data_IF_289861244353
#
_entry.id   IF_289861244353
#
_cell.length_a   1.000
_cell.length_b   1.000
_cell.length_c   1.000
_cell.angle_alpha   90.00
_cell.angle_beta   90.00
_cell.angle_gamma   90.00
#
_symmetry.space_group_name_H-M   'P 1'
#
loop_
_entity.id
_entity.type
_entity.pdbx_description
1 polymer ?
#
# COMPACT_ATOMS: atom_id res chain seq x y z
N UNK A 1 17.38 -5.43 7.76
CA UNK A 1 17.18 -6.07 8.76
C UNK A 1 18.57 -7.00 8.94
N UNK A 2 18.08 -7.79 7.33
CA UNK A 2 19.42 -9.27 7.19
C UNK A 2 20.29 -8.58 6.86
N UNK A 3 21.13 -7.77 6.35
CA UNK A 3 22.35 -6.88 5.61
C UNK A 3 22.83 -6.31 7.17
N UNK A 4 21.92 -6.22 8.12
CA UNK A 4 23.01 -5.41 8.95
C UNK A 4 23.05 -6.58 9.67
N UNK A 5 24.45 -6.01 10.53
CA UNK A 5 25.52 -7.46 10.77
C UNK A 5 26.05 -7.32 12.43
N UNK A 6 25.56 -5.66 12.58
CA UNK A 6 24.94 -5.09 14.10
C UNK A 6 24.36 -6.09 14.93
N UNK A 7 23.94 -6.48 15.73
CA UNK A 7 23.55 -7.00 16.62
C UNK A 7 22.89 -5.96 17.89
N UNK A 8 21.40 -6.48 18.22
CA UNK A 8 21.10 -5.54 19.12
C UNK A 8 20.48 -4.17 18.32
N UNK A 9 19.79 -2.88 18.85
CA UNK A 9 19.08 -1.92 19.15
C UNK A 9 18.49 -1.49 17.74
N UNK A 10 19.59 -1.47 16.88
CA UNK A 10 18.70 -1.05 15.15
C UNK A 10 18.88 -2.35 14.31
N UNK A 11 19.49 -3.50 14.49
CA UNK A 11 19.00 -4.44 14.02
C UNK A 11 17.37 -5.06 14.40
N UNK A 12 17.41 -5.33 15.72
CA UNK A 12 15.89 -5.51 15.90
C UNK A 12 14.56 -4.74 15.76
N UNK A 13 14.95 -3.37 15.79
CA UNK A 13 14.09 -2.02 15.06
C UNK A 13 13.41 -2.09 13.49
N UNK A 14 14.83 -2.59 12.91
CA UNK A 14 14.31 -3.10 11.44
C UNK A 14 13.65 -4.09 10.85
N UNK A 15 14.21 -5.06 12.23
CA UNK A 15 13.67 -6.69 11.87
C UNK A 15 11.76 -6.22 12.52
N UNK A 16 11.58 -5.75 13.46
CA UNK A 16 10.30 -5.51 13.81
C UNK A 16 9.42 -4.70 13.17
N UNK A 17 9.95 -4.04 12.65
CA UNK A 17 9.05 -2.84 11.70
C UNK A 17 8.63 -3.47 10.37
N UNK A 18 10.11 -3.80 9.58
CA UNK A 18 10.33 -5.01 8.66
C UNK A 18 8.91 -6.15 8.80
N UNK A 19 8.60 -6.58 9.87
CA UNK A 19 7.65 -7.52 10.24
C UNK A 19 6.32 -6.65 10.10
N UNK A 20 5.86 -5.55 10.76
CA UNK A 20 4.93 -5.00 10.71
C UNK A 20 4.35 -4.64 9.83
N UNK A 21 5.31 -4.15 9.06
CA UNK A 21 5.10 -4.07 6.96
C UNK A 21 4.33 -4.96 6.58
N UNK A 22 4.93 -6.15 6.31
CA UNK A 22 4.45 -7.41 6.12
C UNK A 22 2.63 -7.56 6.38
N UNK A 23 2.18 -7.07 7.76
CA UNK A 23 0.68 -6.76 8.23
C UNK A 23 0.34 -5.71 7.52
N UNK A 24 1.19 -4.73 7.54
CA UNK A 24 0.65 -3.49 6.54
C UNK A 24 0.30 -4.09 4.99
N UNK A 25 1.20 -4.24 4.04
CA UNK A 25 0.50 -5.17 3.13
C UNK A 25 -0.90 -5.81 3.23
N UNK A 26 -1.16 -6.88 3.99
CA UNK A 26 -2.26 -7.85 4.41
C UNK A 26 -3.24 -6.93 4.47
N UNK A 27 -3.06 -6.02 5.51
CA UNK A 27 -4.39 -5.00 5.68
C UNK A 27 -5.00 -4.03 4.06
N UNK A 28 -3.80 -3.84 3.63
CA UNK A 28 -4.23 -2.65 2.13
C UNK A 28 -4.57 -4.03 0.91
N UNK A 29 -4.00 -4.83 1.03
CA UNK A 29 -4.75 -6.04 -0.03
C UNK A 29 -5.75 -6.81 0.34
N UNK A 30 -6.37 -7.06 1.80
CA UNK A 30 -7.42 -7.44 2.42
C UNK A 30 -8.76 -5.97 1.74
N UNK A 31 -8.22 -4.77 2.20
CA UNK A 31 -9.29 -3.68 1.65
C UNK A 31 -9.44 -3.45 0.31
N UNK A 32 -8.24 -3.74 -0.85
CA UNK A 32 -8.68 -3.53 -1.66
C UNK A 32 -9.18 -4.65 -2.66
N UNK A 33 -9.24 -6.02 -2.20
CA UNK A 33 -10.62 -7.22 -1.94
C UNK A 33 -12.02 -7.12 -2.02
N UNK A 34 -11.82 -6.29 -0.96
CA UNK A 34 -13.12 -6.27 -0.15
C UNK A 34 -13.87 -5.21 -1.06
N UNK A 35 -13.30 -3.93 -1.45
CA UNK A 35 -13.62 -3.16 -2.19
C UNK A 35 -13.99 -3.86 -3.88
N UNK A 36 -13.29 -4.24 -3.84
CA UNK A 36 -13.68 -5.44 -5.43
C UNK A 36 -14.68 -6.26 -5.60
N UNK A 37 -15.28 -6.62 -4.44
CA UNK A 37 -16.19 -7.62 -4.15
C UNK A 37 -17.37 -7.72 -4.90
N UNK A 38 -17.86 -8.44 -5.84
CA UNK A 38 -18.67 -8.44 -7.51
C UNK A 38 -18.45 -7.58 -7.98
N UNK A 39 -17.01 -6.73 -8.12
CA UNK A 39 -16.76 -5.83 -9.58
C UNK A 39 -16.30 -6.87 -10.93
N UNK A 40 -15.97 -7.79 -10.43
CA UNK A 40 -15.38 -9.16 -11.83
C UNK A 40 -16.79 -9.04 -12.43
N UNK A 41 -18.12 -9.24 -11.79
CA UNK A 41 -19.03 -9.82 -12.67
C UNK A 41 -20.03 -8.97 -13.21
N UNK A 42 -19.53 -7.24 -13.24
CA UNK A 42 -19.94 -6.01 -13.39
C UNK A 42 -18.87 -5.37 -14.76
N UNK A 43 -18.04 -6.35 -15.01
CA UNK A 43 -17.13 -5.80 -16.27
C UNK A 43 -17.48 -6.23 -17.38
N UNK A 44 -19.02 -6.37 -17.96
CA UNK A 44 -19.85 -6.96 -19.35
C UNK A 44 -19.94 -6.17 -20.01
N UNK A 45 -20.16 -6.57 -21.41
CA UNK A 45 -20.56 -5.68 -22.23
C UNK A 45 -21.95 -5.34 -22.25
N UNK A 46 -22.60 -5.49 -21.35
CA UNK A 46 -24.28 -5.28 -21.17
C UNK A 46 -24.67 -3.96 -20.04
N UNK A 47 -23.41 -3.83 -19.08
CA UNK A 47 -23.15 -3.29 -17.78
C UNK A 47 -23.04 -2.06 -18.56
N UNK A 48 -22.31 -1.47 -19.77
CA UNK A 48 -21.54 -0.97 -19.99
C UNK A 48 -22.19 0.06 -20.57
N UNK A 49 -24.03 -0.24 -21.55
CA UNK A 49 -24.53 0.34 -21.93
C UNK A 49 -25.82 1.58 -20.65
N UNK A 50 -25.39 1.27 -19.80
CA UNK A 50 -25.64 1.94 -18.73
C UNK A 50 -24.42 3.35 -18.44
N UNK A 51 -24.60 4.42 -18.35
CA UNK A 51 -23.63 5.44 -18.59
C UNK A 51 -23.28 5.43 -17.35
N UNK A 52 -23.48 5.38 -15.98
CA UNK A 52 -22.93 5.37 -14.92
C UNK A 52 -21.57 4.07 -14.52
N UNK A 53 -22.02 3.24 -15.03
CA UNK A 53 -21.61 1.94 -15.21
C UNK A 53 -19.89 1.50 -15.65
N UNK A 54 -20.50 2.89 -17.52
CA UNK A 54 -19.16 2.98 -18.07
C UNK A 54 -18.53 3.79 -17.74
N UNK A 55 -18.85 5.12 -16.86
CA UNK A 55 -17.37 5.39 -16.07
C UNK A 55 -17.10 4.89 -15.24
N UNK A 56 -17.47 3.92 -14.65
CA UNK A 56 -17.22 2.95 -13.07
C UNK A 56 -16.11 2.02 -14.06
N UNK A 57 -16.78 1.41 -14.90
CA UNK A 57 -15.26 0.60 -15.62
C UNK A 57 -14.28 1.66 -16.29
N UNK A 58 -14.65 2.02 -16.66
CA UNK A 58 -13.78 2.97 -17.85
C UNK A 58 -12.88 3.83 -16.45
N UNK A 59 -12.86 3.81 -15.36
CA UNK A 59 -11.69 4.16 -14.33
C UNK A 59 -11.17 3.19 -13.49
N UNK A 60 -11.47 1.81 -13.78
CA UNK A 60 -11.34 0.94 -13.27
C UNK A 60 -9.31 0.21 -13.39
N UNK A 61 -8.75 -0.26 -13.23
CA UNK A 61 -7.58 -1.21 -13.61
C UNK A 61 -9.02 -2.38 -14.26
N UNK A 62 -8.32 -2.68 -15.33
CA UNK A 62 -9.21 -3.98 -16.17
C UNK A 62 -8.28 -5.25 -15.80
N UNK A 63 -7.13 -5.31 -15.19
CA UNK A 63 -6.29 -6.65 -14.32
C UNK A 63 -6.68 -6.60 -13.47
N UNK A 64 -7.59 -5.89 -12.26
CA UNK A 64 -7.83 -6.38 -11.38
C UNK A 64 -9.45 -7.50 -11.31
N UNK A 65 -10.02 -7.38 -12.65
CA UNK A 65 -10.79 -8.44 -12.63
C UNK A 65 -10.69 -9.24 -14.15
N UNK A 66 -9.40 -8.95 -14.88
CA UNK A 66 -9.24 -9.81 -15.95
C UNK A 66 -8.36 -11.26 -14.71
N UNK A 67 -7.17 -10.48 -14.63
CA UNK A 67 -5.61 -11.19 -14.15
C UNK A 67 -5.94 -11.36 -12.29
N UNK A 68 -6.54 -10.56 -11.17
CA UNK A 68 -6.73 -10.46 -10.35
C UNK A 68 -7.97 -11.13 -9.48
N UNK A 69 -9.16 -11.69 -10.94
CA UNK A 69 -10.38 -12.27 -10.03
C UNK A 69 -10.48 -11.76 -9.01
N UNK A 70 -10.95 -9.96 -8.94
CA UNK A 70 -11.32 -9.05 -7.98
C UNK A 70 -10.15 -9.06 -6.83
N UNK A 71 -8.97 -9.41 -6.65
CA UNK A 71 -8.13 -9.21 -6.19
C UNK A 71 -7.11 -8.34 -6.16
N UNK A 72 -6.35 -7.58 -5.06
CA UNK A 72 -5.22 -6.89 -4.98
C UNK A 72 -4.06 -7.68 -6.22
N UNK A 73 -3.50 -6.63 -6.95
CA UNK A 73 -2.20 -7.07 -8.62
C UNK A 73 -0.89 -5.92 -6.69
N UNK A 74 0.20 -6.82 -7.26
CA UNK A 74 1.25 -6.55 -6.60
C UNK A 74 2.13 -5.00 -8.00
N UNK A 75 1.48 -4.51 -7.96
CA UNK A 75 1.38 -3.03 -8.87
C UNK A 75 0.91 -1.54 -8.65
N UNK A 76 0.76 -0.62 -8.88
CA UNK A 76 0.93 0.67 -8.40
C UNK A 76 -0.49 1.34 -9.01
N UNK A 77 -1.47 2.08 -9.35
CA UNK A 77 -2.51 2.66 -9.40
C UNK A 77 -2.17 2.77 -10.77
N UNK A 78 -1.42 2.81 -11.62
CA UNK A 78 -1.60 3.24 -12.89
C UNK A 78 -1.31 1.36 -13.41
N UNK A 79 -1.16 0.70 -12.68
CA UNK A 79 -0.58 -0.81 -12.93
C UNK A 79 0.75 -1.27 -13.69
N UNK A 80 2.01 -0.23 -12.82
CA UNK A 80 3.29 -0.85 -13.03
C UNK A 80 3.41 -1.89 -11.97
N UNK A 81 4.07 -2.84 -12.10
CA UNK A 81 4.38 -3.91 -11.39
C UNK A 81 5.61 -3.18 -10.90
N UNK A 82 5.74 -3.88 -8.99
CA UNK A 82 6.49 -3.47 -8.11
C UNK A 82 7.63 -4.37 -8.33
N UNK A 83 8.77 -3.92 -8.32
CA UNK A 83 9.91 -4.54 -8.32
C UNK A 83 10.92 -3.97 -7.37
N UNK A 84 12.22 -4.83 -7.39
CA UNK A 84 13.26 -4.29 -6.42
C UNK A 84 14.00 -3.26 -6.40
N UNK A 85 13.89 -2.51 -7.01
CA UNK A 85 14.26 -0.87 -7.46
C UNK A 85 13.96 -0.10 -6.66
N UNK A 86 12.47 0.14 -6.14
CA UNK A 86 12.43 0.59 -5.21
C UNK A 86 13.15 0.70 -3.78
N UNK A 87 13.79 -0.50 -3.27
CA UNK A 87 14.52 -0.89 -2.09
C UNK A 87 15.58 -0.35 -2.05
N UNK A 88 16.16 0.25 -0.98
CA UNK A 88 17.59 1.03 -0.54
C UNK A 88 17.82 0.27 0.38
N UNK A 89 19.34 -0.41 0.45
CA UNK A 89 19.39 -0.91 1.58
C UNK A 89 21.30 -1.05 1.46
N UNK A 90 22.04 -0.17 1.48
CA UNK A 90 23.60 0.27 1.40
C UNK A 90 24.60 -0.42 2.40
N UNK A 91 23.93 -0.91 3.76
CA UNK A 91 24.61 -1.55 4.64
C UNK A 91 25.35 0.04 5.42
N UNK A 92 25.21 1.17 4.79
CA UNK A 92 25.43 2.25 5.95
C UNK A 92 24.13 2.55 6.94
N UNK A 93 23.98 2.38 7.98
CA UNK A 93 22.95 2.97 9.00
C UNK A 93 22.03 3.92 9.15
N UNK A 94 23.27 5.04 8.54
CA UNK A 94 22.93 6.57 8.82
C UNK A 94 22.27 6.80 7.50
N UNK A 95 23.19 6.76 6.20
CA UNK A 95 22.14 6.85 4.92
C UNK A 95 20.61 6.13 5.00
N UNK A 96 20.71 4.58 5.44
CA UNK A 96 19.84 4.04 5.45
C UNK A 96 18.70 4.22 6.15
N UNK A 97 19.20 4.81 7.17
CA UNK A 97 17.78 5.20 8.17
C UNK A 97 17.15 6.43 7.72
N UNK A 98 18.06 7.57 6.85
CA UNK A 98 17.72 8.28 6.26
C UNK A 98 16.44 7.94 5.12
N UNK A 99 16.95 7.13 4.32
CA UNK A 99 16.08 6.50 3.49
C UNK A 99 15.15 5.91 4.04
N UNK A 100 14.85 5.30 5.24
CA UNK A 100 13.40 5.33 6.09
C UNK A 100 12.98 6.05 6.37
N UNK A 101 13.40 7.47 7.44
CA UNK A 101 11.78 8.51 7.28
C UNK A 101 11.71 8.33 6.06
N UNK A 102 12.34 8.70 5.21
CA UNK A 102 11.94 9.44 3.91
C UNK A 102 10.86 8.27 3.07
N UNK A 103 11.06 7.15 3.13
CA UNK A 103 9.70 6.33 2.43
C UNK A 103 8.79 6.35 3.26
N UNK A 104 8.59 6.34 4.96
CA UNK A 104 7.74 6.55 5.52
C UNK A 104 6.94 8.11 5.75
N UNK A 105 7.35 8.92 5.67
CA UNK A 105 7.55 10.59 5.08
C UNK A 105 6.12 10.52 3.83
N UNK A 106 6.52 10.00 2.59
CA UNK A 106 6.03 9.70 1.65
C UNK A 106 4.89 8.62 1.60
N UNK A 107 4.89 7.91 2.41
CA UNK A 107 3.56 6.64 3.00
C UNK A 107 2.78 7.29 3.28
N UNK A 108 3.14 8.50 4.60
CA UNK A 108 2.46 8.92 4.93
C UNK A 108 1.74 10.25 4.56
N UNK A 109 2.33 10.70 3.49
CA UNK A 109 1.42 11.89 2.52
C UNK A 109 0.83 11.17 1.69
N UNK A 110 1.02 10.08 1.42
CA UNK A 110 -0.28 9.27 0.21
C UNK A 110 -1.31 8.90 1.27
N UNK A 111 -1.28 8.17 2.35
CA UNK A 111 -2.43 7.87 3.48
C UNK A 111 -3.24 8.69 3.66
N UNK A 112 -2.61 10.20 3.79
CA UNK A 112 -2.89 11.02 3.84
C UNK A 112 -4.25 11.92 2.68
N UNK A 113 -3.64 11.44 1.52
CA UNK A 113 -4.45 12.08 0.52
C UNK A 113 -5.74 11.32 -0.33
N UNK A 114 -5.14 9.83 0.33
CA UNK A 114 -6.39 8.55 0.16
C UNK A 114 -7.43 8.58 1.08
N UNK A 115 -6.72 9.57 2.49
CA UNK A 115 -8.16 9.74 3.31
C UNK A 115 -9.21 10.36 3.03
N UNK A 116 -8.61 11.61 2.61
CA UNK A 116 -9.29 12.54 1.56
C UNK A 116 -10.23 12.38 0.34
N UNK A 117 -9.62 11.12 -0.22
CA UNK A 117 -10.67 10.92 -1.35
C UNK A 117 -11.20 9.62 -1.50
N UNK A 118 -11.88 9.19 -0.29
CA UNK A 118 -13.30 8.38 0.12
C UNK A 118 -13.74 8.70 1.12
N UNK A 119 -15.15 8.51 1.16
CA UNK A 119 -16.19 8.78 2.11
C UNK A 119 -16.30 7.16 3.19
N UNK A 120 -15.72 6.40 2.59
CA UNK A 120 -15.99 4.78 3.22
C UNK A 120 -15.44 5.35 4.96
N UNK A 121 -16.22 5.16 5.79
CA UNK A 121 -15.80 5.10 7.24
C UNK A 121 -15.03 3.89 7.63
N UNK A 122 -14.81 2.80 7.17
CA UNK A 122 -14.29 1.59 7.40
C UNK A 122 -12.94 1.93 6.55
N UNK A 123 -12.43 2.38 5.00
CA UNK A 123 -11.36 2.59 4.89
C UNK A 123 -10.68 3.80 5.16
N UNK A 124 -11.70 4.75 6.19
CA UNK A 124 -10.86 6.12 6.34
C UNK A 124 -10.37 5.21 8.11
N UNK A 125 -11.27 4.50 8.95
CA UNK A 125 -10.87 3.94 10.17
C UNK A 125 -9.44 3.05 9.62
N UNK A 126 -9.24 2.02 8.84
CA UNK A 126 -7.63 1.70 8.30
C UNK A 126 -6.79 2.66 8.39
N UNK A 127 -7.08 3.74 7.46
CA UNK A 127 -5.98 5.12 6.94
C UNK A 127 -5.25 5.43 7.91
N UNK A 128 -6.64 6.40 9.32
CA UNK A 128 -6.11 6.74 10.67
C UNK A 128 -5.20 5.73 11.41
N UNK A 129 -5.49 4.16 11.78
CA UNK A 129 -4.82 3.47 11.59
C UNK A 129 -2.99 3.49 11.32
N UNK A 130 -2.91 3.34 9.74
CA UNK A 130 -1.67 3.47 9.08
C UNK A 130 -1.28 4.76 9.66
N UNK A 131 -1.65 5.94 9.23
CA UNK A 131 -1.20 7.13 9.62
C UNK A 131 -0.49 7.70 11.10
N UNK A 132 -1.07 6.97 11.79
CA UNK A 132 -0.38 7.10 13.02
C UNK A 132 0.69 5.89 13.37
N UNK A 133 0.23 4.89 12.88
CA UNK A 133 1.78 3.90 12.58
C UNK A 133 2.78 4.90 11.64
N UNK A 134 2.75 5.22 10.62
CA UNK A 134 3.47 5.88 9.99
C UNK A 134 4.31 7.18 11.00
N UNK A 135 3.30 7.87 11.99
CA UNK A 135 3.81 8.87 12.74
C UNK A 135 5.38 8.24 14.12
N UNK A 136 4.90 6.83 14.44
CA UNK A 136 5.15 5.86 14.94
C UNK A 136 7.33 5.84 14.15
N UNK A 137 6.84 4.70 13.01
CA UNK A 137 8.06 4.80 12.50
C UNK A 137 9.07 5.87 12.01
N UNK A 138 8.24 7.22 12.04
CA UNK A 138 9.35 8.28 11.54
C UNK A 138 9.76 8.80 12.64
N UNK A 139 9.62 8.44 13.76
CA UNK A 139 9.94 8.83 14.84
C UNK A 139 10.76 8.24 15.41
N UNK A 140 11.01 7.22 15.12
CA UNK A 140 11.84 5.63 15.88
C UNK A 140 13.31 5.61 14.62
N UNK A 141 13.10 6.42 13.44
CA UNK A 141 14.17 6.25 12.10
C UNK A 141 14.98 7.62 12.58
N UNK A 142 14.57 8.63 13.37
CA UNK A 142 15.37 10.05 13.19
C UNK A 142 15.84 9.81 15.04
#
# INVERSE_FOLDING_TARGET
GWNCRIEGKYKDLIMDTATEEIGHVEMLATMVARLLEGAPSTVTAEAVKDPVMAAMIGGMDVQQAIVGGGGALPADSNGYPWNGRYIVASGNLLADFRANVAAEAQGRLQTARLYNMTDDPGVKAMLQFNLARDTVHQKQWL
#
